data_IF_427708202043
#
_entry.id   IF_427708202043
#
_cell.length_a   1.000
_cell.length_b   1.000
_cell.length_c   1.000
_cell.angle_alpha   90.00
_cell.angle_beta   90.00
_cell.angle_gamma   90.00
#
_symmetry.space_group_name_H-M   'P 1'
#
loop_
_entity.id
_entity.type
_entity.pdbx_description
1 polymer ?
#
# COMPACT_ATOMS: atom_id res chain seq x y z
N UNK A 1 -2.16 24.46 33.48
CA UNK A 1 -2.31 23.75 32.07
C UNK A 1 -2.28 22.58 32.74
N UNK A 2 -3.91 22.08 32.94
CA UNK A 2 -4.13 20.50 32.82
C UNK A 2 -3.32 19.58 31.74
N UNK A 3 -2.62 19.04 31.62
CA UNK A 3 -2.33 17.59 30.66
C UNK A 3 -2.76 16.68 31.36
N UNK A 4 -4.01 16.23 30.64
CA UNK A 4 -4.78 14.85 30.36
C UNK A 4 -3.74 13.91 29.79
N UNK A 5 -3.11 13.52 30.42
CA UNK A 5 -2.69 11.81 29.56
C UNK A 5 -3.98 11.08 29.65
N UNK A 6 -3.53 10.71 27.52
CA UNK A 6 -4.46 9.62 27.29
C UNK A 6 -3.98 8.41 27.38
N UNK A 7 -5.07 7.73 27.97
CA UNK A 7 -4.74 6.34 28.54
C UNK A 7 -5.04 5.69 27.03
N UNK A 8 -3.95 5.49 26.62
CA UNK A 8 -4.20 4.31 25.33
C UNK A 8 -4.05 2.45 25.57
N UNK A 9 -5.39 1.57 25.40
CA UNK A 9 -5.26 0.52 25.53
C UNK A 9 -4.20 -0.35 25.27
N UNK A 10 -4.02 -1.21 25.79
CA UNK A 10 -2.47 -2.45 25.94
C UNK A 10 -2.47 -2.87 24.43
N UNK A 11 -1.18 -3.28 24.82
CA UNK A 11 -0.63 -3.86 23.35
C UNK A 11 -1.26 -5.30 22.66
N UNK A 12 -1.87 -5.44 22.09
CA UNK A 12 -2.83 -6.61 21.37
C UNK A 12 -1.31 -7.14 21.72
N UNK A 13 -1.95 -8.37 22.62
CA UNK A 13 -0.44 -9.76 22.25
C UNK A 13 -1.04 -10.48 21.51
N UNK A 14 0.17 -10.80 20.57
CA UNK A 14 0.04 -11.71 18.95
C UNK A 14 -0.31 -13.49 19.62
N UNK A 15 0.00 -13.94 20.27
CA UNK A 15 0.24 -15.19 20.62
C UNK A 15 -1.43 -15.12 21.24
N UNK A 16 -2.37 -14.28 21.44
CA UNK A 16 -3.92 -14.35 22.40
C UNK A 16 -4.53 -14.50 20.63
N UNK A 17 -4.25 -14.03 19.83
CA UNK A 17 -4.71 -14.46 18.08
C UNK A 17 -4.30 -15.59 17.77
N UNK A 18 -3.17 -16.07 18.09
CA UNK A 18 -3.59 -17.68 17.44
C UNK A 18 -4.47 -18.29 18.40
N UNK A 19 -4.40 -18.14 19.67
CA UNK A 19 -5.63 -18.99 20.87
C UNK A 19 -6.85 -18.05 20.53
N UNK A 20 -7.00 -17.52 20.13
CA UNK A 20 -8.69 -16.63 19.89
C UNK A 20 -9.27 -17.67 18.76
N UNK A 21 -8.74 -18.69 18.26
CA UNK A 21 -9.10 -19.43 17.06
C UNK A 21 -9.95 -20.49 18.09
N UNK A 22 -9.23 -21.28 19.22
CA UNK A 22 -9.63 -22.49 19.85
C UNK A 22 -10.67 -22.33 20.86
N UNK A 23 -11.07 -21.21 21.43
CA UNK A 23 -11.87 -20.94 22.51
C UNK A 23 -12.78 -20.25 23.06
N UNK A 24 -13.85 -20.15 22.36
CA UNK A 24 -15.19 -19.90 22.71
C UNK A 24 -16.01 -20.22 22.23
N UNK A 25 -16.55 -21.70 23.02
CA UNK A 25 -17.79 -22.17 23.06
C UNK A 25 -18.75 -21.75 23.72
N UNK A 26 -19.20 -20.48 23.08
CA UNK A 26 -20.58 -19.81 23.55
C UNK A 26 -21.61 -20.22 22.38
N UNK A 27 -22.86 -21.08 22.23
CA UNK A 27 -23.44 -21.51 21.54
C UNK A 27 -24.11 -20.26 20.52
N UNK A 28 -23.73 -19.93 19.89
CA UNK A 28 -23.80 -19.11 18.33
C UNK A 28 -23.01 -19.43 17.20
N UNK A 29 -23.17 -20.77 16.22
CA UNK A 29 -22.95 -20.98 15.56
C UNK A 29 -23.02 -19.90 14.48
N UNK A 30 -21.85 -18.81 14.50
CA UNK A 30 -21.94 -18.02 13.51
C UNK A 30 -21.33 -18.48 12.27
N UNK A 31 -22.06 -18.90 11.13
CA UNK A 31 -21.93 -18.90 9.43
C UNK A 31 -20.87 -18.29 9.35
N UNK A 32 -20.34 -18.35 8.73
CA UNK A 32 -18.66 -18.19 8.45
C UNK A 32 -19.10 -17.81 6.81
N UNK A 33 -19.08 -16.10 6.88
CA UNK A 33 -19.57 -16.22 5.31
C UNK A 33 -17.99 -15.85 4.38
N UNK A 34 -18.62 -15.58 3.18
CA UNK A 34 -17.34 -16.10 2.14
C UNK A 34 -16.56 -14.95 1.90
N UNK A 35 -16.81 -13.77 3.09
CA UNK A 35 -16.25 -12.37 2.92
C UNK A 35 -15.39 -12.82 4.36
N UNK A 36 -15.93 -13.33 5.21
CA UNK A 36 -14.71 -13.68 6.07
C UNK A 36 -13.82 -14.67 6.08
N UNK A 37 -14.12 -15.70 5.10
CA UNK A 37 -12.97 -16.37 4.52
C UNK A 37 -11.78 -16.11 3.75
N UNK A 38 -12.59 -14.70 2.64
CA UNK A 38 -11.77 -14.04 2.14
C UNK A 38 -10.62 -13.62 3.24
N UNK A 39 -10.90 -12.37 4.45
CA UNK A 39 -10.17 -11.40 4.93
C UNK A 39 -9.57 -12.81 5.99
N UNK A 40 -9.74 -13.69 6.13
CA UNK A 40 -8.51 -14.62 7.02
C UNK A 40 -7.88 -14.98 6.09
N UNK A 41 -8.06 -15.41 4.65
CA UNK A 41 -7.06 -15.91 3.71
C UNK A 41 -5.83 -15.05 3.57
N UNK A 42 -6.39 -13.34 3.47
CA UNK A 42 -5.61 -12.03 3.10
C UNK A 42 -4.55 -12.26 4.32
N UNK A 43 -5.47 -12.01 5.49
CA UNK A 43 -4.71 -12.13 6.90
C UNK A 43 -3.34 -12.89 6.94
N UNK A 44 -4.05 -14.41 6.83
CA UNK A 44 -2.89 -15.82 6.81
C UNK A 44 -1.46 -15.29 5.70
N UNK A 45 -1.83 -14.74 4.70
CA UNK A 45 -0.42 -14.13 3.95
C UNK A 45 -0.05 -13.55 4.56
N UNK A 46 -0.38 -12.32 4.72
CA UNK A 46 0.36 -11.18 5.63
C UNK A 46 1.13 -11.72 7.07
N UNK A 47 0.36 -12.99 7.92
CA UNK A 47 1.12 -13.15 9.14
C UNK A 47 2.53 -13.92 8.49
N UNK A 48 2.68 -14.82 7.44
CA UNK A 48 3.67 -15.27 6.88
C UNK A 48 4.57 -14.39 6.35
N UNK A 49 4.48 -12.88 5.77
CA UNK A 49 4.93 -12.16 5.46
C UNK A 49 5.75 -11.42 6.25
N UNK A 50 4.75 -11.29 7.68
CA UNK A 50 5.63 -10.27 8.71
C UNK A 50 6.19 -11.88 9.42
N UNK A 51 6.42 -12.94 9.46
CA UNK A 51 7.44 -13.94 10.21
C UNK A 51 8.27 -14.09 9.26
N UNK A 52 8.41 -14.28 8.01
CA UNK A 52 9.87 -14.04 7.50
C UNK A 52 10.76 -12.79 7.36
N UNK A 53 9.69 -11.35 7.37
CA UNK A 53 10.12 -10.06 7.72
C UNK A 53 10.71 -10.02 9.17
N UNK A 54 10.47 -10.12 10.07
CA UNK A 54 10.90 -10.35 11.23
C UNK A 54 11.83 -11.49 11.96
N UNK A 55 12.48 -12.34 10.89
CA UNK A 55 13.47 -13.53 10.94
C UNK A 55 14.36 -13.26 11.37
N UNK A 56 15.57 -13.92 12.15
CA UNK A 56 16.49 -13.67 11.65
C UNK A 56 17.51 -14.37 11.32
N UNK A 57 16.74 -15.18 10.44
CA UNK A 57 16.99 -16.05 9.26
C UNK A 57 16.98 -15.26 8.39
N UNK A 58 17.87 -14.42 7.54
CA UNK A 58 17.40 -13.92 6.35
C UNK A 58 17.67 -14.28 4.98
N UNK A 59 16.55 -13.89 3.79
CA UNK A 59 16.72 -14.28 2.61
C UNK A 59 17.98 -14.03 1.55
N UNK A 60 18.54 -14.54 1.48
CA UNK A 60 20.32 -14.20 0.61
C UNK A 60 19.95 -12.53 -0.39
N UNK A 61 20.66 -11.81 -0.14
CA UNK A 61 21.05 -11.05 -1.19
C UNK A 61 20.50 -11.31 -2.39
N UNK A 62 21.30 -12.54 -2.84
CA UNK A 62 20.95 -12.33 -4.51
C UNK A 62 19.24 -12.94 -4.57
N UNK A 63 18.73 -13.55 -3.62
CA UNK A 63 17.39 -13.84 -3.89
C UNK A 63 16.38 -12.04 -3.80
N UNK A 64 16.61 -11.34 -2.78
CA UNK A 64 15.76 -10.17 -2.71
C UNK A 64 15.91 -9.10 -3.84
N UNK A 65 17.66 -9.22 -4.67
CA UNK A 65 17.85 -9.10 -5.57
C UNK A 65 17.63 -8.98 -6.89
N UNK A 66 16.41 -9.92 -7.28
CA UNK A 66 16.28 -10.59 -8.05
C UNK A 66 14.84 -9.51 -9.20
N UNK A 67 14.70 -9.07 -9.95
CA UNK A 67 13.80 -8.45 -10.64
C UNK A 67 12.80 -8.89 -10.53
N UNK A 68 12.07 -7.95 -10.93
CA UNK A 68 10.44 -8.73 -10.94
C UNK A 68 10.25 -9.93 -12.08
N UNK A 69 10.82 -9.82 -13.03
CA UNK A 69 10.68 -11.08 -14.43
C UNK A 69 11.13 -12.52 -13.66
N UNK A 70 12.74 -12.14 -12.80
CA UNK A 70 12.99 -13.16 -12.71
C UNK A 70 12.49 -13.42 -11.25
N UNK A 71 11.81 -12.93 -10.34
CA UNK A 71 11.01 -13.48 -9.39
C UNK A 71 9.83 -14.31 -10.01
N UNK A 72 9.07 -14.04 -10.77
CA UNK A 72 7.61 -14.16 -12.02
C UNK A 72 8.50 -15.27 -12.41
N UNK A 73 9.15 -15.47 -12.73
CA UNK A 73 9.91 -16.64 -13.40
C UNK A 73 9.99 -18.25 -12.33
N UNK A 74 9.88 -18.05 -11.15
CA UNK A 74 10.56 -18.72 -10.52
C UNK A 74 9.22 -19.61 -10.25
N UNK A 75 9.35 -20.80 -9.95
CA UNK A 75 7.83 -21.61 -9.92
C UNK A 75 7.66 -21.54 -8.54
N UNK A 76 8.33 -21.56 -7.15
CA UNK A 76 8.27 -21.90 -6.07
C UNK A 76 8.15 -20.23 -5.27
N UNK A 77 7.37 -20.25 -4.15
CA UNK A 77 6.68 -19.00 -3.72
C UNK A 77 7.37 -19.07 -2.58
N UNK A 78 7.88 -17.91 -1.94
CA UNK A 78 9.00 -18.39 -0.86
C UNK A 78 8.04 -18.27 0.56
N UNK A 79 6.79 -17.43 0.62
CA UNK A 79 5.61 -17.67 1.59
C UNK A 79 5.02 -19.11 1.82
N UNK A 80 5.64 -20.11 1.10
CA UNK A 80 4.93 -21.34 1.07
C UNK A 80 6.12 -22.27 2.45
N UNK A 81 6.92 -21.49 2.47
CA UNK A 81 7.75 -22.08 3.25
C UNK A 81 8.54 -20.91 4.44
N UNK A 82 7.71 -19.98 5.26
CA UNK A 82 7.43 -19.17 6.04
C UNK A 82 7.67 -19.74 7.30
N UNK A 83 7.40 -20.91 7.30
CA UNK A 83 7.75 -21.76 9.27
C UNK A 83 9.22 -21.74 8.88
N UNK A 84 10.02 -22.12 7.66
CA UNK A 84 11.74 -22.29 8.25
C UNK A 84 12.19 -21.09 8.34
N UNK A 85 12.16 -19.83 9.18
CA UNK A 85 11.90 -18.30 9.33
C UNK A 85 11.79 -18.12 10.73
N UNK A 86 12.21 -18.57 11.81
CA UNK A 86 12.15 -18.46 12.98
C UNK A 86 12.13 -16.86 13.72
N UNK A 87 11.08 -16.65 14.39
CA UNK A 87 11.10 -15.45 15.17
C UNK A 87 12.35 -14.92 16.58
N UNK A 88 13.20 -15.17 16.02
CA UNK A 88 14.18 -14.48 17.30
C UNK A 88 14.78 -13.35 17.38
N UNK A 89 14.28 -12.14 16.60
CA UNK A 89 14.60 -10.98 17.09
C UNK A 89 13.57 -10.64 18.01
N UNK A 90 14.22 -9.59 18.97
CA UNK A 90 13.54 -8.83 19.88
C UNK A 90 12.74 -7.58 18.85
N UNK A 91 11.58 -7.89 18.17
CA UNK A 91 10.91 -6.84 17.66
C UNK A 91 10.54 -5.59 18.52
N UNK A 92 9.83 -4.55 18.19
CA UNK A 92 10.55 -3.48 16.92
C UNK A 92 12.40 -3.72 17.26
N UNK A 93 13.24 -3.61 16.48
CA UNK A 93 14.29 -3.03 16.43
C UNK A 93 14.38 -1.69 16.48
N UNK A 94 15.02 -1.23 17.43
CA UNK A 94 15.54 0.72 17.67
C UNK A 94 16.38 0.84 16.12
N UNK A 95 16.12 2.27 15.89
CA UNK A 95 16.97 2.74 14.55
C UNK A 95 18.09 3.16 14.54
N UNK A 96 18.84 2.68 15.81
CA UNK A 96 20.50 2.37 15.52
C UNK A 96 20.56 0.85 15.19
N UNK A 97 19.78 0.11 15.79
CA UNK A 97 19.37 -1.69 15.33
C UNK A 97 19.41 -1.75 14.21
N UNK A 98 18.38 -1.34 13.50
CA UNK A 98 18.18 -1.28 12.06
C UNK A 98 19.43 -0.95 11.27
N UNK A 99 20.00 0.35 11.55
CA UNK A 99 21.13 0.40 10.78
C UNK A 99 22.20 -0.39 10.83
N UNK A 100 23.03 -0.67 12.30
CA UNK A 100 23.62 -1.36 12.20
C UNK A 100 23.26 -2.93 11.56
N UNK A 101 22.33 -3.09 11.84
CA UNK A 101 22.21 -4.90 10.81
C UNK A 101 21.82 -4.82 8.98
N UNK A 102 21.31 -3.46 9.26
CA UNK A 102 21.46 -2.93 7.42
C UNK A 102 22.99 -2.57 6.69
N UNK A 103 23.53 -2.24 7.98
CA UNK A 103 25.29 -1.84 7.08
C UNK A 103 25.99 -2.74 7.59
N UNK A 104 25.85 -4.42 7.84
CA UNK A 104 26.12 -5.37 7.80
C UNK A 104 26.32 -5.98 6.63
N UNK A 105 27.16 -7.13 6.46
CA UNK A 105 27.77 -8.24 5.00
C UNK A 105 26.31 -8.95 5.52
N UNK A 106 25.60 -9.38 4.41
CA UNK A 106 24.86 -10.42 4.44
C UNK A 106 23.25 -10.38 4.95
N UNK A 107 22.92 -9.29 5.92
CA UNK A 107 21.41 -8.87 6.07
C UNK A 107 20.71 -7.84 4.90
N UNK A 108 19.47 -8.05 5.55
CA UNK A 108 18.05 -7.45 4.51
C UNK A 108 19.11 -6.42 4.37
N UNK A 109 18.71 -5.74 3.23
CA UNK A 109 17.85 -4.71 2.05
C UNK A 109 16.40 -4.06 2.23
N UNK A 110 16.53 -3.45 4.07
CA UNK A 110 14.49 -3.66 4.21
C UNK A 110 13.92 -3.27 2.79
N UNK A 111 13.54 -2.89 2.17
CA UNK A 111 13.39 -1.90 1.22
C UNK A 111 13.13 -2.75 0.23
N UNK A 112 13.91 -3.54 -0.26
CA UNK A 112 14.39 -4.78 -1.12
C UNK A 112 13.47 -6.24 -0.82
N UNK A 113 13.99 -6.47 0.32
CA UNK A 113 12.79 -7.48 0.72
C UNK A 113 11.30 -6.85 0.96
N UNK A 114 11.15 -5.84 1.10
CA UNK A 114 9.70 -5.34 1.58
C UNK A 114 8.99 -5.18 -0.01
N UNK A 115 9.82 -4.86 -1.15
CA UNK A 115 9.82 -5.36 -2.64
C UNK A 115 9.54 -6.74 -2.92
N UNK A 116 9.70 -7.26 -2.36
CA UNK A 116 10.27 -8.60 -3.16
C UNK A 116 9.05 -9.77 -2.23
N UNK A 117 8.75 -9.16 -1.00
CA UNK A 117 7.96 -9.60 -0.41
C UNK A 117 6.64 -9.58 -0.93
N UNK A 118 6.19 -8.66 -1.62
CA UNK A 118 5.23 -7.41 -2.23
C UNK A 118 5.14 -8.42 -3.48
N UNK A 119 5.98 -8.58 -4.09
CA UNK A 119 5.96 -9.70 -5.13
C UNK A 119 5.30 -10.92 -5.41
N UNK A 120 5.95 -11.65 -4.00
CA UNK A 120 5.55 -12.94 -3.34
C UNK A 120 3.80 -13.02 -3.01
N UNK A 121 3.42 -11.66 -1.81
CA UNK A 121 2.11 -11.78 -2.10
C UNK A 121 1.29 -11.97 -2.98
N UNK A 122 1.93 -11.06 -3.94
CA UNK A 122 0.91 -10.78 -5.12
C UNK A 122 0.62 -12.62 -6.13
N UNK A 123 1.91 -12.97 -5.75
CA UNK A 123 1.88 -14.70 -6.79
C UNK A 123 0.62 -15.62 -5.51
N UNK A 124 0.21 -14.89 -4.94
CA UNK A 124 -1.06 -15.71 -3.98
C UNK A 124 -2.05 -15.30 -4.17
N UNK A 125 -2.54 -14.16 -5.38
CA UNK A 125 -3.54 -13.78 -5.33
C UNK A 125 -4.38 -14.75 -7.03
N UNK A 126 -5.19 -14.99 -6.94
CA UNK A 126 -6.41 -15.93 -8.03
C UNK A 126 -5.93 -15.04 -9.45
N UNK A 127 -6.40 -14.01 -8.98
CA UNK A 127 -6.54 -12.99 -10.34
C UNK A 127 -5.55 -12.67 -10.75
N UNK A 128 -4.24 -12.37 -10.09
CA UNK A 128 -2.55 -12.64 -10.23
C UNK A 128 -2.40 -13.68 -11.14
N UNK A 129 -2.70 -14.66 -11.07
CA UNK A 129 -2.47 -16.12 -11.37
C UNK A 129 -3.01 -16.25 -12.64
N UNK A 130 -4.39 -15.75 -12.86
CA UNK A 130 -4.72 -15.65 -14.36
C UNK A 130 -4.81 -14.74 -15.55
N UNK A 131 -3.66 -13.29 -14.80
CA UNK A 131 -3.37 -12.41 -16.01
C UNK A 131 -2.15 -13.13 -16.96
N UNK A 132 -2.24 -13.02 -17.93
CA UNK A 132 -0.60 -13.11 -19.02
C UNK A 132 0.47 -12.83 -17.91
N UNK A 133 1.46 -12.80 -18.85
CA UNK A 133 2.85 -12.58 -17.96
C UNK A 133 3.02 -10.98 -17.99
N UNK A 134 2.83 -10.53 -19.15
CA UNK A 134 2.81 -8.77 -19.53
C UNK A 134 2.02 -8.04 -18.68
N UNK A 135 0.93 -8.12 -18.28
CA UNK A 135 -0.35 -7.49 -17.78
C UNK A 135 0.12 -8.36 -15.88
N UNK A 136 1.00 -9.11 -15.81
CA UNK A 136 1.73 -9.45 -14.28
C UNK A 136 2.80 -8.38 -14.13
N UNK A 137 3.20 -8.72 -15.17
CA UNK A 137 4.53 -7.19 -15.33
C UNK A 137 4.25 -5.79 -14.68
N UNK A 138 3.24 -5.31 -15.73
CA UNK A 138 2.70 -3.95 -15.65
C UNK A 138 2.21 -3.90 -14.51
N UNK A 139 1.11 -4.64 -13.82
CA UNK A 139 0.37 -4.30 -12.67
C UNK A 139 1.66 -4.13 -11.61
N UNK A 140 2.51 -5.17 -11.54
CA UNK A 140 3.29 -5.02 -10.56
C UNK A 140 4.17 -3.99 -10.70
N UNK A 141 4.47 -3.60 -11.49
CA UNK A 141 5.54 -2.47 -11.57
C UNK A 141 4.91 -0.99 -11.09
N UNK A 142 3.70 -0.95 -11.24
CA UNK A 142 2.82 0.34 -10.63
C UNK A 142 2.01 0.27 -9.09
N UNK A 143 1.90 -0.92 -8.37
CA UNK A 143 1.45 -1.49 -7.45
C UNK A 143 2.25 -2.15 -6.38
N UNK A 144 3.56 -2.21 -6.68
CA UNK A 144 4.41 -2.77 -5.40
C UNK A 144 5.00 -1.47 -4.75
N UNK A 145 5.47 -0.54 -4.95
CA UNK A 145 5.75 0.47 -3.79
C UNK A 145 4.96 1.35 -3.44
N UNK A 146 3.48 1.65 -4.12
CA UNK A 146 2.04 1.86 -3.12
C UNK A 146 2.06 1.39 -1.99
N UNK A 147 1.96 -0.56 -2.27
CA UNK A 147 2.19 -1.63 -1.60
C UNK A 147 3.59 -1.24 0.26
N UNK A 148 4.21 -1.58 -0.91
CA UNK A 148 5.18 -1.18 0.31
C UNK A 148 5.33 -0.12 1.15
N UNK A 149 5.21 1.05 0.67
CA UNK A 149 5.00 2.41 1.81
C UNK A 149 3.81 2.14 2.50
N UNK A 150 2.95 1.30 2.30
CA UNK A 150 1.68 0.89 3.28
C UNK A 150 1.97 -0.13 4.03
N UNK A 151 3.03 -1.15 3.71
CA UNK A 151 2.96 -2.23 4.97
C UNK A 151 4.24 -1.16 5.90
N UNK A 152 5.12 -0.57 5.40
CA UNK A 152 5.95 0.49 6.42
C UNK A 152 4.95 1.24 7.44
N UNK A 153 4.29 2.21 6.63
CA UNK A 153 3.08 2.90 7.71
C UNK A 153 2.65 2.03 8.47
N UNK A 154 1.91 0.99 8.18
CA UNK A 154 1.06 0.22 9.03
C UNK A 154 2.06 -0.28 10.20
N UNK A 155 3.17 -1.16 9.90
CA UNK A 155 3.60 -1.88 11.18
C UNK A 155 4.34 -0.77 11.91
N UNK A 156 4.91 0.39 11.19
CA UNK A 156 5.43 1.38 12.02
C UNK A 156 4.70 2.00 13.15
N UNK A 157 2.92 2.07 12.66
CA UNK A 157 2.33 2.63 13.36
C UNK A 157 1.78 1.47 14.59
N UNK A 158 1.34 0.51 14.11
CA UNK A 158 1.36 -1.15 15.09
C UNK A 158 2.27 -1.15 15.72
N UNK A 159 2.99 -0.74 16.18
CA UNK A 159 4.75 -1.14 16.59
C UNK A 159 4.39 0.26 18.08
N UNK A 160 3.37 1.18 17.98
CA UNK A 160 3.15 2.61 18.73
C UNK A 160 4.41 3.51 18.38
N UNK A 161 5.13 2.92 17.48
CA UNK A 161 6.30 4.28 17.37
C UNK A 161 6.09 5.90 17.03
N UNK A 162 6.54 6.36 17.85
CA UNK A 162 6.50 7.89 17.34
C UNK A 162 7.46 8.40 16.05
N UNK A 163 8.36 7.52 15.49
CA UNK A 163 9.31 7.78 14.76
C UNK A 163 8.88 6.24 13.80
N UNK A 164 9.31 6.36 12.58
CA UNK A 164 9.90 5.29 11.27
C UNK A 164 10.42 4.47 11.98
N UNK A 165 9.78 2.99 12.41
CA UNK A 165 10.70 2.16 13.07
C UNK A 165 11.45 1.55 11.98
N UNK A 166 11.16 1.66 10.49
CA UNK A 166 11.98 1.21 9.49
C UNK A 166 11.93 1.77 8.53
N UNK A 167 12.52 2.82 8.23
CA UNK A 167 12.73 3.38 7.07
C UNK A 167 13.86 2.72 6.06
N UNK A 168 12.92 2.06 4.99
CA UNK A 168 13.37 2.08 3.39
C UNK A 168 14.73 3.27 3.86
N UNK A 169 14.90 4.36 4.26
CA UNK A 169 15.71 5.54 4.23
C UNK A 169 16.82 5.57 4.76
N UNK A 170 17.59 4.94 5.68
CA UNK A 170 18.25 5.07 7.42
C UNK A 170 19.95 4.79 6.59
N UNK A 171 19.49 3.74 5.42
CA UNK A 171 21.46 2.95 5.43
C UNK A 171 21.68 4.84 4.78
N UNK A 172 23.59 5.47 5.46
CA UNK A 172 24.02 6.37 5.46
C UNK A 172 24.26 6.33 3.90
N UNK A 173 23.83 5.19 3.29
CA UNK A 173 24.40 4.56 1.58
C UNK A 173 24.00 5.41 0.86
N UNK A 174 22.47 5.55 0.86
CA UNK A 174 21.27 6.00 -0.04
C UNK A 174 21.63 7.26 -0.51
N UNK A 175 22.54 7.53 -0.62
CA UNK A 175 23.06 9.10 -1.36
C UNK A 175 23.19 10.43 -0.90
N UNK A 176 22.71 11.51 -1.40
CA UNK A 176 22.69 12.90 -1.12
C UNK A 176 21.96 13.13 0.34
N UNK A 177 21.91 13.82 1.12
CA UNK A 177 21.05 14.11 2.42
C UNK A 177 19.71 14.77 1.90
N UNK A 178 19.75 15.34 0.68
CA UNK A 178 18.40 16.04 -0.09
C UNK A 178 17.48 14.88 -0.47
N UNK A 179 18.10 13.44 -1.01
CA UNK A 179 17.52 12.75 -0.82
C UNK A 179 16.93 11.52 -0.29
N UNK A 180 17.35 11.15 1.48
CA UNK A 180 17.36 11.07 2.23
C UNK A 180 16.19 11.59 3.07
N UNK A 181 15.70 13.14 2.70
CA UNK A 181 14.93 14.07 3.43
C UNK A 181 13.79 14.32 2.38
N UNK A 182 13.82 13.34 1.22
CA UNK A 182 12.19 13.73 0.46
C UNK A 182 12.29 12.30 0.57
N UNK A 183 12.67 11.09 0.90
CA UNK A 183 12.15 10.23 1.24
C UNK A 183 11.96 9.98 2.66
N UNK A 184 12.15 10.41 3.34
CA UNK A 184 11.51 10.39 5.02
C UNK A 184 10.42 11.50 4.84
N UNK A 185 10.40 12.46 4.35
CA UNK A 185 9.08 12.98 3.83
C UNK A 185 7.90 12.86 3.19
N UNK A 186 8.19 11.15 2.41
CA UNK A 186 7.05 10.64 1.70
C UNK A 186 6.77 9.68 2.93
N UNK A 187 7.85 9.10 3.52
CA UNK A 187 7.36 7.75 4.83
C UNK A 187 6.04 8.34 6.12
N UNK A 188 6.83 10.02 6.26
CA UNK A 188 6.27 10.75 7.32
C UNK A 188 4.52 10.76 7.35
N UNK A 189 4.65 11.13 5.80
CA UNK A 189 3.58 11.82 5.40
C UNK A 189 2.22 10.53 5.53
N UNK A 190 2.83 9.43 4.75
CA UNK A 190 2.36 8.27 4.50
C UNK A 190 1.98 7.71 6.71
N UNK A 191 2.92 7.94 7.26
CA UNK A 191 2.64 6.99 8.53
C UNK A 191 1.84 8.17 9.38
N UNK A 192 1.68 9.39 9.36
CA UNK A 192 0.53 10.71 9.60
C UNK A 192 -0.79 10.61 8.95
N UNK A 193 -0.73 9.77 7.61
CA UNK A 193 -2.42 9.27 7.25
C UNK A 193 -2.60 7.96 8.42
N UNK A 194 -1.67 6.97 8.08
CA UNK A 194 -1.97 5.91 8.42
C UNK A 194 -2.28 5.96 9.95
N UNK A 195 -1.80 7.27 10.72
CA UNK A 195 -2.19 6.73 12.57
C UNK A 195 -3.40 7.66 12.64
N UNK A 196 -4.08 8.47 11.78
CA UNK A 196 -5.48 9.03 11.79
C UNK A 196 -6.43 8.18 11.20
N UNK A 197 -6.14 7.08 10.48
CA UNK A 197 -7.13 6.08 9.81
C UNK A 197 -6.75 5.06 10.82
N UNK A 198 -5.84 4.53 11.39
CA UNK A 198 -5.84 3.57 12.57
C UNK A 198 -6.88 2.33 11.68
N UNK A 199 -6.17 1.48 10.41
CA UNK A 199 -7.13 0.40 9.97
C UNK A 199 -6.24 -0.61 11.08
N UNK A 200 -6.95 -2.09 10.94
CA UNK A 200 -7.10 -2.77 11.63
C UNK A 200 -6.25 -3.66 10.52
N UNK A 201 -6.00 -5.03 11.15
CA UNK A 201 -5.30 -5.97 10.14
C UNK A 201 -5.99 -6.25 9.03
N UNK A 202 -7.04 -6.75 9.48
CA UNK A 202 -8.51 -7.10 8.36
C UNK A 202 -8.58 -5.61 7.08
N UNK A 203 -8.50 -4.82 7.30
CA UNK A 203 -8.62 -3.56 6.53
C UNK A 203 -7.25 -3.21 5.94
N UNK A 204 -6.26 -3.67 6.88
CA UNK A 204 -4.79 -3.16 6.27
C UNK A 204 -4.91 -4.17 4.85
N UNK A 205 -5.31 -5.37 5.05
CA UNK A 205 -4.80 -6.73 3.94
C UNK A 205 -6.01 -6.68 2.78
N UNK A 206 -7.34 -5.70 3.07
CA UNK A 206 -8.09 -5.50 2.06
C UNK A 206 -7.82 -4.33 1.09
N UNK A 207 -7.59 -3.36 2.24
CA UNK A 207 -6.27 -2.21 1.60
C UNK A 207 -5.46 -2.31 0.04
N UNK A 208 -4.41 -3.67 0.81
CA UNK A 208 -3.52 -4.07 -0.23
C UNK A 208 -3.98 -5.07 -1.52
N UNK A 209 -4.87 -5.70 -0.91
CA UNK A 209 -5.56 -6.85 -2.14
C UNK A 209 -6.50 -5.14 -3.07
N UNK A 210 -7.05 -4.18 -2.77
CA UNK A 210 -7.41 -3.64 -3.38
C UNK A 210 -6.00 -2.51 -4.46
N UNK A 211 -5.05 -2.15 -3.91
CA UNK A 211 -3.80 -1.74 -4.60
C UNK A 211 -3.22 -2.65 -6.14
N UNK A 212 -3.59 -4.21 -5.23
CA UNK A 212 -3.12 -5.19 -6.59
C UNK A 212 -3.97 -5.43 -7.43
N UNK A 213 -5.45 -4.87 -7.14
CA UNK A 213 -6.29 -5.17 -8.40
C UNK A 213 -6.88 -3.28 -8.85
N UNK A 214 -6.00 -3.01 -8.61
CA UNK A 214 -5.52 -1.52 -9.49
C UNK A 214 -5.66 -1.76 -11.41
N UNK A 215 -6.75 -1.64 -11.96
CA UNK A 215 -7.33 -1.57 -13.45
C UNK A 215 -7.02 -0.54 -14.42
N UNK A 216 -6.44 0.73 -13.77
CA UNK A 216 -6.54 2.09 -14.93
C UNK A 216 -4.90 2.33 -15.05
N UNK A 217 -4.17 0.91 -15.11
CA UNK A 217 -2.83 0.89 -15.53
C UNK A 217 -2.22 1.09 -16.65
N UNK A 218 -1.56 1.58 -17.57
CA UNK A 218 -1.17 1.72 -18.92
C UNK A 218 -0.19 0.39 -19.08
N UNK A 219 -0.57 -0.71 -20.37
CA UNK A 219 0.07 -2.10 -20.70
C UNK A 219 -0.84 -2.74 -20.34
N UNK A 220 -2.07 -2.64 -19.45
CA UNK A 220 -2.77 -3.97 -19.57
C UNK A 220 -3.44 -3.96 -20.69
N UNK A 221 -3.94 -5.45 -20.82
CA UNK A 221 -4.28 -6.37 -21.46
C UNK A 221 -6.22 -5.81 -21.47
N UNK A 222 -7.34 -6.21 -22.49
CA UNK A 222 -8.55 -5.46 -21.82
C UNK A 222 -9.17 -6.67 -21.16
N UNK A 223 -8.46 -7.64 -21.41
CA UNK A 223 -8.90 -8.96 -20.36
C UNK A 223 -8.42 -8.61 -19.04
N UNK A 224 -7.26 -8.70 -18.92
CA UNK A 224 -6.61 -7.87 -17.76
C UNK A 224 -6.75 -6.71 -16.68
N UNK A 225 -7.75 -5.83 -17.63
CA UNK A 225 -8.22 -4.69 -16.90
C UNK A 225 -9.57 -5.17 -16.65
N UNK A 226 -10.39 -5.82 -17.03
CA UNK A 226 -11.31 -7.06 -16.67
C UNK A 226 -11.45 -7.38 -15.65
N UNK A 227 -10.65 -8.07 -15.66
CA UNK A 227 -10.59 -9.42 -14.61
C UNK A 227 -10.13 -8.31 -13.14
N UNK A 228 -9.21 -7.67 -13.31
CA UNK A 228 -9.02 -6.83 -12.16
C UNK A 228 -9.70 -6.22 -11.89
N UNK A 229 -10.75 -5.01 -12.58
CA UNK A 229 -11.95 -4.54 -11.96
C UNK A 229 -12.74 -5.38 -11.10
N UNK A 230 -13.05 -6.29 -11.67
CA UNK A 230 -14.09 -7.63 -10.82
C UNK A 230 -13.12 -7.78 -9.49
N UNK A 231 -12.00 -8.11 -9.32
CA UNK A 231 -11.37 -8.11 -8.01
C UNK A 231 -11.28 -7.34 -7.27
N UNK A 232 -10.70 -6.11 -7.74
CA UNK A 232 -11.06 -4.24 -7.49
C UNK A 232 -12.54 -3.99 -6.24
N UNK A 233 -13.90 -4.31 -7.35
CA UNK A 233 -15.02 -4.21 -7.05
C UNK A 233 -15.45 -5.44 -5.37
N UNK A 234 -14.82 -6.60 -5.46
CA UNK A 234 -14.88 -7.67 -4.72
C UNK A 234 -14.45 -7.26 -3.49
N UNK A 235 -13.25 -6.78 -3.21
CA UNK A 235 -12.22 -6.26 -2.24
C UNK A 235 -12.64 -5.20 -1.21
N UNK A 236 -13.08 -4.03 -2.33
CA UNK A 236 -13.97 -2.72 -2.29
C UNK A 236 -14.93 -3.59 -1.11
N UNK A 237 -16.31 -3.85 -2.03
CA UNK A 237 -17.44 -4.44 -1.12
C UNK A 237 -17.14 -5.33 0.36
N UNK A 238 -16.32 -6.00 -0.21
CA UNK A 238 -15.24 -7.01 1.25
C UNK A 238 -15.36 -5.66 2.32
N UNK A 239 -14.62 -4.69 2.08
CA UNK A 239 -14.23 -3.56 2.76
C UNK A 239 -15.11 -3.31 3.39
N UNK A 240 -16.01 -2.40 2.72
CA UNK A 240 -17.54 -1.73 3.27
C UNK A 240 -18.23 -2.33 4.15
N UNK A 241 -18.66 -3.76 3.53
CA UNK A 241 -18.99 -4.69 4.70
C UNK A 241 -18.74 -4.48 5.73
N UNK A 242 -17.15 -4.98 6.34
CA UNK A 242 -16.75 -5.31 7.12
C UNK A 242 -16.68 -4.42 8.34
N UNK A 243 -16.55 -3.03 7.44
CA UNK A 243 -16.50 -1.52 8.49
C UNK A 243 -18.07 -1.68 8.83
N UNK A 244 -19.15 -1.40 8.01
CA UNK A 244 -20.20 -1.29 8.48
C UNK A 244 -20.77 -2.57 9.38
N UNK A 245 -20.53 -3.55 9.22
CA UNK A 245 -21.00 -4.54 10.52
C UNK A 245 -20.04 -3.96 11.92
N UNK A 246 -19.28 -4.22 11.67
CA UNK A 246 -18.46 -3.35 13.14
C UNK A 246 -18.51 -2.26 13.69
N UNK A 247 -18.84 -1.01 12.91
CA UNK A 247 -18.95 0.26 13.10
C UNK A 247 -20.28 0.84 13.02
N UNK A 248 -21.88 0.19 12.16
CA UNK A 248 -22.81 0.54 11.84
C UNK A 248 -22.79 1.17 10.03
N UNK A 249 -23.69 1.27 9.74
CA UNK A 249 -23.68 1.96 7.85
C UNK A 249 -23.17 2.98 7.99
N UNK A 250 -23.20 3.99 8.66
CA UNK A 250 -22.95 5.80 8.33
C UNK A 250 -21.35 5.78 8.86
N UNK A 251 -20.89 5.26 9.98
CA UNK A 251 -19.62 5.49 10.38
C UNK A 251 -18.80 4.63 9.97
N UNK A 252 -19.31 3.28 9.31
CA UNK A 252 -18.36 2.30 8.41
C UNK A 252 -18.20 2.87 6.80
N UNK A 253 -19.34 3.54 6.10
CA UNK A 253 -19.01 4.16 5.06
C UNK A 253 -18.33 5.34 5.31
N UNK A 254 -18.14 6.03 6.68
CA UNK A 254 -17.40 7.20 6.76
C UNK A 254 -15.92 6.67 6.55
N UNK A 255 -15.20 5.43 7.62
CA UNK A 255 -14.42 5.22 7.40
C UNK A 255 -13.66 4.31 6.42
N UNK A 256 -14.90 3.87 5.43
CA UNK A 256 -14.28 2.90 3.90
C UNK A 256 -13.88 4.21 3.56
N UNK A 257 -14.35 5.65 2.90
CA UNK A 257 -14.03 7.01 2.42
C UNK A 257 -13.05 7.11 2.64
N UNK A 258 -12.33 6.91 4.21
CA UNK A 258 -10.96 7.59 4.48
C UNK A 258 -9.87 6.57 4.12
N UNK A 259 -9.94 5.44 4.26
CA UNK A 259 -9.48 4.37 3.81
C UNK A 259 -9.07 4.29 2.35
N UNK A 260 -10.28 4.22 1.25
CA UNK A 260 -10.04 4.38 0.49
C UNK A 260 -8.92 5.63 -0.46
N UNK A 261 -9.81 6.63 0.39
CA UNK A 261 -8.95 8.25 -0.22
C UNK A 261 -7.23 8.10 0.37
N UNK A 262 -6.51 7.02 1.01
CA UNK A 262 -5.35 7.09 1.37
C UNK A 262 -4.40 5.97 0.10
N UNK A 263 -5.64 5.27 -0.77
CA UNK A 263 -4.53 4.81 -1.83
C UNK A 263 -3.84 5.77 -2.89
N UNK A 264 -4.90 7.18 -3.36
CA UNK A 264 -4.16 8.16 -3.67
C UNK A 264 -3.32 8.57 -3.25
N UNK A 265 -2.72 9.00 -1.68
CA UNK A 265 -1.70 9.16 -0.98
C UNK A 265 -0.51 8.14 -1.09
N UNK A 266 -0.67 6.86 -1.05
CA UNK A 266 0.27 5.98 -1.34
C UNK A 266 0.71 6.12 -2.89
N UNK A 267 -0.04 6.31 -3.86
CA UNK A 267 0.26 6.37 -5.44
C UNK A 267 1.03 7.17 -5.82
N UNK A 268 0.52 8.44 -4.87
CA UNK A 268 1.26 9.75 -5.20
C UNK A 268 3.06 9.46 -4.36
N UNK A 269 3.08 8.87 -3.21
CA UNK A 269 4.04 8.60 -2.76
C UNK A 269 4.97 7.60 -3.66
N UNK A 270 4.41 6.86 -3.96
CA UNK A 270 5.32 5.94 -5.03
C UNK A 270 5.90 6.07 -6.33
N UNK A 271 4.78 7.28 -6.58
CA UNK A 271 5.41 7.60 -8.01
C UNK A 271 6.44 8.50 -7.55
N UNK A 272 6.87 9.51 -6.39
CA UNK A 272 7.29 10.21 -6.15
C UNK A 272 8.96 9.64 -5.36
N UNK A 273 8.89 8.13 -5.15
CA UNK A 273 10.02 7.43 -4.86
C UNK A 273 10.37 6.78 -5.64
N UNK A 274 9.87 6.42 -6.97
CA UNK A 274 10.28 5.90 -8.56
C UNK A 274 10.85 7.15 -8.89
N UNK A 275 10.70 8.36 -9.29
CA UNK A 275 11.40 10.00 -9.78
C UNK A 275 12.81 9.76 -9.18
N UNK A 276 12.75 9.46 -7.65
CA UNK A 276 14.39 9.18 -6.93
C UNK A 276 15.01 7.86 -7.23
N UNK A 277 14.62 7.07 -8.40
CA UNK A 277 15.11 5.80 -8.39
C UNK A 277 16.55 6.59 -9.42
N UNK A 278 16.65 7.87 -10.01
CA UNK A 278 18.07 8.24 -10.06
C UNK A 278 19.14 7.35 -9.39
N UNK A 279 19.04 7.51 -8.32
CA UNK A 279 20.43 7.40 -7.41
C UNK A 279 20.37 6.03 -6.49
N UNK A 280 21.57 5.63 -6.19
CA UNK A 280 22.05 4.16 -6.19
C UNK A 280 21.15 2.89 -6.15
N UNK A 281 20.37 2.72 -4.63
CA UNK A 281 19.66 2.09 -4.29
C UNK A 281 18.65 2.43 -4.63
N UNK A 282 17.79 3.56 -5.06
CA UNK A 282 16.80 4.14 -5.88
C UNK A 282 17.30 3.26 -7.63
N UNK A 283 18.42 3.19 -8.08
CA UNK A 283 18.74 2.72 -9.11
C UNK A 283 18.93 1.31 -9.01
N UNK A 284 19.23 0.56 -8.05
CA UNK A 284 18.65 -0.83 -7.67
C UNK A 284 17.04 -1.10 -7.33
N UNK A 285 16.32 -0.67 -7.04
CA UNK A 285 14.63 -0.43 -6.75
C UNK A 285 13.74 -0.34 -8.05
N UNK A 286 14.60 0.57 -9.32
CA UNK A 286 14.60 0.67 -10.51
C UNK A 286 15.14 -0.34 -11.26
N UNK A 287 16.13 -0.85 -11.11
CA UNK A 287 16.90 -1.99 -12.08
C UNK A 287 15.38 -2.99 -11.53
N UNK A 288 15.32 -3.52 -10.59
CA UNK A 288 13.99 -4.43 -9.70
C UNK A 288 12.93 -4.53 -10.87
N UNK A 289 12.15 -2.75 -11.00
CA UNK A 289 11.04 -2.22 -11.64
C UNK A 289 11.56 -1.92 -13.11
N UNK A 290 12.58 -2.01 -13.65
CA UNK A 290 12.16 -1.11 -14.71
C UNK A 290 13.29 -2.80 -15.58
N UNK A 291 13.09 -3.35 -16.87
CA UNK A 291 13.78 -4.21 -17.24
C UNK A 291 13.64 -3.16 -18.92
N UNK A 292 14.75 -3.00 -19.24
CA UNK A 292 15.46 -2.19 -20.75
C UNK A 292 15.19 -0.48 -20.74
N UNK A 293 16.27 0.41 -20.04
CA UNK A 293 16.51 1.41 -21.11
C UNK A 293 16.45 1.57 -22.20
N UNK A 294 15.97 0.74 -23.15
CA UNK A 294 15.89 1.16 -24.68
C UNK A 294 15.45 2.15 -24.81
N UNK A 295 16.00 3.53 -25.40
CA UNK A 295 15.89 4.62 -26.40
C UNK A 295 14.33 5.07 -26.70
N UNK A 296 13.74 5.68 -25.75
CA UNK A 296 12.57 6.14 -26.45
C UNK A 296 12.79 7.85 -25.74
N UNK A 297 12.46 9.03 -26.06
CA UNK A 297 12.64 10.10 -26.02
C UNK A 297 11.69 10.50 -26.07
N UNK A 298 10.57 10.55 -24.97
CA UNK A 298 9.37 11.43 -24.33
C UNK A 298 9.92 12.89 -24.13
N UNK A 299 10.04 13.47 -25.66
CA UNK A 299 9.77 15.03 -25.26
C UNK A 299 8.57 15.34 -26.42
N UNK A 300 7.83 14.32 -27.04
CA UNK A 300 6.61 14.47 -27.64
C UNK A 300 5.29 14.15 -26.81
N UNK A 301 4.75 14.45 -27.49
CA UNK A 301 3.11 14.30 -26.80
C UNK A 301 2.38 14.62 -25.13
N UNK A 302 2.53 15.83 -25.05
CA UNK A 302 1.08 16.19 -24.22
C UNK A 302 -0.44 16.35 -25.29
N UNK A 303 -1.15 15.88 -24.91
CA UNK A 303 -2.44 16.02 -25.87
C UNK A 303 -3.09 17.45 -25.33
N UNK A 304 -2.87 18.10 -26.84
CA UNK A 304 -3.56 19.28 -26.68
C UNK A 304 -5.51 19.53 -26.62
N UNK A 305 -5.79 18.65 -25.46
CA UNK A 305 -7.28 19.00 -25.31
C UNK A 305 -7.66 18.81 -24.11
N UNK A 306 -6.69 20.16 -23.08
CA UNK A 306 -7.44 20.77 -22.06
C UNK A 306 -7.37 22.25 -22.50
N UNK A 307 -7.01 22.93 -23.39
CA UNK A 307 -7.45 24.44 -23.73
C UNK A 307 -9.17 24.50 -23.74
N UNK A 308 -10.07 23.83 -24.34
CA UNK A 308 -11.60 24.20 -24.18
C UNK A 308 -12.64 23.66 -23.40
N UNK A 309 -12.12 23.52 -21.94
CA UNK A 309 -12.53 22.96 -20.51
C UNK A 309 -12.52 24.27 -19.50
N UNK A 310 -11.75 25.26 -20.31
CA UNK A 310 -11.91 26.57 -19.27
C UNK A 310 -12.81 27.62 -19.76
N UNK A 311 -13.50 28.02 -20.86
CA UNK A 311 -14.45 28.16 -21.60
C UNK A 311 -16.12 27.93 -21.13
N UNK A 312 -15.81 26.64 -20.81
CA UNK A 312 -17.39 26.54 -20.43
C UNK A 312 -17.61 26.59 -18.99
N UNK A 313 -16.81 27.28 -17.92
CA UNK A 313 -16.93 27.42 -16.71
C UNK A 313 -18.05 29.04 -16.02
N UNK A 314 -18.34 29.66 -17.12
CA UNK A 314 -18.46 31.37 -16.99
C UNK A 314 -19.89 31.02 -17.68
N UNK A 315 -21.33 30.71 -16.99
CA UNK A 315 -22.06 30.37 -17.39
C UNK A 315 -22.97 30.72 -16.38
N UNK A 316 -23.66 31.37 -15.38
CA UNK A 316 -23.98 31.70 -14.48
C UNK A 316 -25.61 31.75 -14.26
N UNK A 317 -25.92 31.61 -15.47
CA UNK A 317 -27.57 32.14 -15.20
C UNK A 317 -28.25 30.55 -15.64
N UNK A 318 -28.57 29.65 -14.71
CA UNK A 318 -29.55 28.37 -14.99
C UNK A 318 -30.01 27.86 -13.83
N UNK A 319 -31.38 28.14 -13.30
CA UNK A 319 -32.24 27.46 -12.05
C UNK A 319 -31.84 26.18 -12.68
N UNK A 320 -31.73 25.34 -11.03
CA UNK A 320 -31.72 24.28 -10.71
C UNK A 320 -33.98 23.96 -10.58
N UNK A 321 -33.85 22.44 -11.25
CA UNK A 321 -35.12 21.74 -10.93
C UNK A 321 -35.21 20.05 -10.80
N UNK A 322 -35.13 19.79 -9.41
CA UNK A 322 -36.00 18.79 -9.22
C UNK A 322 -35.25 17.59 -9.40
N UNK A 323 -35.26 16.86 -8.22
CA UNK A 323 -35.15 15.33 -7.72
C UNK A 323 -35.58 14.25 -8.73
N UNK A 324 -34.50 13.01 -8.56
CA UNK A 324 -35.21 11.72 -8.64
C UNK A 324 -33.83 11.53 -8.23
N UNK A 325 -33.92 10.03 -7.77
CA UNK A 325 -33.57 9.17 -6.56
C UNK A 325 -32.96 8.10 -7.55
N UNK A 326 -32.22 7.74 -7.87
CA UNK A 326 -30.58 6.67 -8.89
C UNK A 326 -30.25 5.57 -8.17
N UNK A 327 -30.50 4.37 -8.76
CA UNK A 327 -30.10 2.87 -8.55
C UNK A 327 -28.70 3.12 -7.70
N UNK A 328 -28.41 2.12 -6.83
CA UNK A 328 -27.20 1.48 -6.60
C UNK A 328 -26.16 1.48 -7.30
N UNK A 329 -26.47 0.96 -8.50
CA UNK A 329 -25.04 0.49 -9.15
C UNK A 329 -24.69 1.47 -10.18
N UNK A 330 -25.54 3.38 -9.92
CA UNK A 330 -24.15 4.54 -9.81
C UNK A 330 -23.56 4.89 -8.93
N UNK A 331 -23.59 4.35 -7.55
CA UNK A 331 -22.87 4.15 -6.90
C UNK A 331 -20.93 3.71 -6.67
N UNK A 332 -21.25 2.44 -7.52
CA UNK A 332 -19.82 1.94 -7.85
C UNK A 332 -18.71 2.56 -9.39
N UNK A 333 -19.79 3.51 -10.16
CA UNK A 333 -19.52 4.58 -10.94
C UNK A 333 -18.73 5.95 -9.90
N UNK A 334 -19.04 5.90 -9.14
CA UNK A 334 -18.45 6.97 -8.33
C UNK A 334 -16.90 6.52 -7.18
N UNK A 335 -17.04 5.27 -7.34
CA UNK A 335 -15.97 4.78 -6.67
C UNK A 335 -14.58 4.48 -7.54
N UNK A 336 -15.04 4.38 -8.88
CA UNK A 336 -14.20 4.98 -9.98
C UNK A 336 -13.90 6.10 -10.21
N UNK A 337 -14.48 7.00 -9.99
CA UNK A 337 -14.65 8.20 -10.24
C UNK A 337 -13.78 8.98 -9.19
N UNK A 338 -14.23 8.70 -7.70
CA UNK A 338 -13.71 9.35 -6.80
C UNK A 338 -11.87 8.74 -6.73
N UNK A 339 -11.65 7.35 -7.18
CA UNK A 339 -10.20 7.15 -7.45
C UNK A 339 -9.50 8.25 -8.61
N UNK A 340 -10.23 8.24 -9.44
CA UNK A 340 -10.03 8.71 -10.75
C UNK A 340 -10.05 10.74 -10.28
N UNK A 341 -10.64 11.07 -10.03
CA UNK A 341 -10.97 12.21 -9.53
C UNK A 341 -10.13 13.22 -7.86
N UNK A 342 -9.68 11.78 -6.90
CA UNK A 342 -8.61 12.07 -6.56
C UNK A 342 -7.21 11.86 -7.32
N UNK A 343 -6.89 11.94 -8.29
CA UNK A 343 -5.68 11.32 -8.49
C UNK A 343 -5.38 12.80 -9.26
N UNK A 344 -6.81 12.99 -9.38
CA UNK A 344 -6.30 14.71 -10.81
C UNK A 344 -7.05 15.76 -9.38
N UNK A 345 -7.32 15.75 -8.64
CA UNK A 345 -7.83 16.47 -7.76
C UNK A 345 -6.31 17.18 -6.82
N UNK A 346 -5.44 16.52 -6.65
CA UNK A 346 -4.61 16.81 -5.76
C UNK A 346 -3.45 17.27 -6.38
N UNK A 347 -3.14 17.40 -7.60
CA UNK A 347 -2.09 18.38 -8.50
C UNK A 347 -2.86 19.72 -8.18
N UNK A 348 -4.04 20.31 -7.89
CA UNK A 348 -4.09 21.74 -7.77
C UNK A 348 -4.14 22.20 -6.46
N UNK A 349 -3.73 21.53 -5.05
CA UNK A 349 -4.25 21.90 -4.00
C UNK A 349 -2.91 21.16 -3.51
N UNK A 350 -1.87 21.83 -3.28
CA UNK A 350 -0.90 22.17 -2.26
C UNK A 350 0.52 22.38 -2.58
N UNK A 351 0.49 23.63 -2.94
CA UNK A 351 1.66 24.52 -2.69
C UNK A 351 1.64 25.78 -1.58
N UNK A 352 2.34 25.20 -0.50
CA UNK A 352 2.92 26.65 -0.06
C UNK A 352 3.93 26.64 0.96
N UNK A 353 5.28 26.15 -0.14
CA UNK A 353 6.46 25.79 0.71
C UNK A 353 7.31 26.58 1.15
N UNK A 354 6.35 28.06 1.92
CA UNK A 354 6.86 28.99 2.64
C UNK A 354 6.68 28.46 4.36
N UNK A 355 5.55 27.68 4.26
CA UNK A 355 5.20 27.09 5.56
C UNK A 355 5.99 26.45 6.14
N UNK A 356 6.99 24.89 5.49
CA UNK A 356 7.75 24.23 5.47
C UNK A 356 8.92 25.26 5.83
N UNK A 357 9.53 25.95 5.19
CA UNK A 357 10.72 27.12 5.47
C UNK A 357 10.55 27.47 7.08
N UNK A 358 9.47 28.06 7.38
CA UNK A 358 8.68 28.48 8.70
C UNK A 358 8.50 27.85 10.09
N UNK A 359 8.62 26.62 10.34
CA UNK A 359 8.76 25.29 10.82
C UNK A 359 10.37 25.09 11.24
N UNK A 360 11.44 25.25 10.32
CA UNK A 360 12.77 24.62 10.33
C UNK A 360 13.06 25.93 10.40
N UNK A 361 12.68 27.07 11.17
CA UNK A 361 13.74 28.16 12.02
C UNK A 361 12.75 28.03 13.30
#
# INVERSE_FOLDING_TARGET
MNHRAIQFPASVDVAKLSDKVENRRTGLVFEETIEDKLIQSLVYVELKVRQIRESSRWLRESVILQGIREVLSNHENVLAHADQYPKELSWPLTIDEAVKLEASEGRPKWLMLDIFLCIEIARTMSAFLQLDYHDQEALLKQAILANALLLEAFYSWQMKSETLIMPIVLSKNYGSKRITNRMMLISCRTMAAMSRIQMTMEEFVLLRAIIYSHSAIHGLSERGRVLLEKESIRYSRTLMKHLQSRMGAASGAKKYAEIVSFVGCLFHGALQLREMSVYPAGRRAALMLETERAATNTREYMPSNLANLADLALDKDRPLHTKEAEPLENRLACVNLVLFCSLNFFSHCFLDESLIAMLMR
#
